data_IF_500887873324
#
_entry.id   IF_500887873324
#
_cell.length_a   1.000
_cell.length_b   1.000
_cell.length_c   1.000
_cell.angle_alpha   90.00
_cell.angle_beta   90.00
_cell.angle_gamma   90.00
#
_symmetry.space_group_name_H-M   'P 1'
#
loop_
_entity.id
_entity.type
_entity.pdbx_description
1 polymer ?
#
# COMPACT_ATOMS: atom_id res chain seq x y z
N UNK A 1 8.95 14.64 -3.26
CA UNK A 1 7.11 14.82 -3.88
C UNK A 1 6.05 15.17 -2.57
N UNK A 2 6.22 14.97 -1.31
CA UNK A 2 5.33 15.27 -0.37
C UNK A 2 4.94 16.63 -0.18
N UNK A 3 6.35 17.35 -0.35
CA UNK A 3 6.61 19.28 -0.02
C UNK A 3 5.41 19.76 -1.50
N UNK A 4 5.54 18.76 -2.32
CA UNK A 4 5.35 19.62 -4.06
C UNK A 4 3.88 19.20 -4.19
N UNK A 5 3.33 18.06 -3.23
CA UNK A 5 2.08 18.22 -2.56
C UNK A 5 1.39 19.13 -2.12
N UNK A 6 1.96 19.26 -1.08
CA UNK A 6 1.66 20.37 -0.37
C UNK A 6 1.58 22.14 -0.92
N UNK A 7 2.32 22.25 -1.64
CA UNK A 7 2.52 23.51 -2.28
C UNK A 7 1.72 24.08 -3.65
N UNK A 8 0.90 22.51 -3.92
CA UNK A 8 0.19 22.45 -5.03
C UNK A 8 -1.92 22.87 -4.00
N UNK A 9 -2.53 23.34 -4.63
CA UNK A 9 -4.42 23.48 -4.23
C UNK A 9 -4.87 21.98 -4.74
N UNK A 10 -4.31 21.10 -5.03
CA UNK A 10 -4.45 19.87 -5.12
C UNK A 10 -5.49 18.47 -3.61
N UNK A 11 -6.33 18.04 -3.45
CA UNK A 11 -6.51 17.14 -2.22
C UNK A 11 -5.76 15.77 -2.23
N UNK A 12 -5.57 15.51 -3.82
CA UNK A 12 -5.31 14.34 -3.97
C UNK A 12 -4.06 14.19 -5.08
N UNK A 13 -2.79 13.65 -4.66
CA UNK A 13 -2.04 13.55 -5.81
C UNK A 13 -1.78 11.71 -6.33
N UNK A 14 -1.76 11.52 -7.69
CA UNK A 14 -1.01 10.30 -8.24
C UNK A 14 0.00 10.50 -8.09
N UNK A 15 1.04 9.08 -7.60
CA UNK A 15 2.53 9.58 -7.35
C UNK A 15 3.08 7.88 -8.14
N UNK A 16 3.68 8.04 -9.30
CA UNK A 16 4.03 7.49 -10.25
C UNK A 16 5.41 7.13 -9.94
N UNK A 17 6.60 6.09 -10.25
CA UNK A 17 7.84 5.58 -10.87
C UNK A 17 7.87 5.90 -11.84
N UNK A 18 9.17 5.76 -12.55
CA UNK A 18 9.23 5.71 -14.59
C UNK A 18 9.27 4.37 -15.01
N UNK A 19 9.52 3.52 -14.01
CA UNK A 19 9.42 2.06 -14.45
C UNK A 19 8.70 1.45 -13.92
N UNK A 20 7.24 2.20 -14.30
CA UNK A 20 5.87 1.30 -13.52
C UNK A 20 5.12 1.21 -15.65
N UNK A 21 4.74 -0.30 -15.85
CA UNK A 21 3.91 -0.61 -16.41
C UNK A 21 1.92 -0.63 -15.71
N UNK A 22 1.37 0.48 -16.40
CA UNK A 22 -0.06 1.20 -16.06
C UNK A 22 -0.94 0.47 -16.79
N UNK A 23 -1.92 0.01 -16.06
CA UNK A 23 -3.16 -0.59 -16.82
C UNK A 23 -3.96 0.43 -17.54
N UNK A 24 -4.16 0.33 -18.95
CA UNK A 24 -5.13 1.37 -18.97
C UNK A 24 -6.48 2.21 -18.87
N UNK A 25 -6.88 1.34 -17.78
CA UNK A 25 -7.90 2.23 -16.57
C UNK A 25 -7.15 3.03 -15.34
N UNK A 26 -6.51 3.09 -15.44
CA UNK A 26 -5.69 3.99 -14.27
C UNK A 26 -6.10 5.43 -14.90
N UNK A 27 -6.26 5.75 -15.38
CA UNK A 27 -6.60 7.29 -16.05
C UNK A 27 -7.86 7.72 -15.88
N UNK A 28 -8.72 6.86 -15.52
CA UNK A 28 -10.07 7.24 -14.89
C UNK A 28 -9.87 7.73 -13.26
N UNK A 29 -8.98 7.43 -12.72
CA UNK A 29 -8.80 7.95 -11.05
C UNK A 29 -8.72 9.15 -11.34
N UNK A 30 -7.35 9.87 -12.12
CA UNK A 30 -7.32 11.45 -12.04
C UNK A 30 -8.74 11.89 -12.67
N UNK A 31 -9.81 11.74 -13.43
CA UNK A 31 -10.66 12.22 -13.52
C UNK A 31 -11.79 12.54 -12.50
N UNK A 32 -11.89 11.74 -11.41
CA UNK A 32 -12.45 11.64 -10.34
C UNK A 32 -12.13 11.09 -9.03
N UNK A 33 -12.51 12.24 -7.96
CA UNK A 33 -11.14 11.57 -6.74
C UNK A 33 -12.85 11.00 -5.87
N UNK A 34 -14.10 10.97 -5.75
CA UNK A 34 -15.09 10.52 -5.63
C UNK A 34 -14.90 8.80 -4.98
N UNK A 35 -14.24 8.20 -5.55
CA UNK A 35 -13.65 6.83 -5.46
C UNK A 35 -12.74 7.19 -4.09
N UNK A 36 -12.34 8.02 -3.98
CA UNK A 36 -11.11 7.61 -3.00
C UNK A 36 -11.64 6.96 -1.57
N UNK A 37 -11.40 6.30 -0.86
CA UNK A 37 -12.36 5.35 0.46
C UNK A 37 -12.04 6.67 1.33
N UNK A 38 -13.12 6.98 2.35
CA UNK A 38 -13.51 7.65 3.70
C UNK A 38 -12.31 6.99 4.39
N UNK A 39 -11.59 8.21 5.48
CA UNK A 39 -10.42 6.87 6.15
C UNK A 39 -9.09 6.72 5.99
N UNK A 40 -9.60 6.82 4.83
CA UNK A 40 -7.96 6.03 3.59
C UNK A 40 -6.94 7.66 3.53
N UNK A 41 -5.48 7.65 3.82
CA UNK A 41 -5.29 8.85 3.31
C UNK A 41 -3.90 8.28 2.33
N UNK A 42 -4.05 7.04 1.75
CA UNK A 42 -3.09 6.46 0.68
C UNK A 42 -3.82 5.05 0.22
N UNK A 43 -3.89 4.92 -1.30
CA UNK A 43 -4.67 4.31 -2.18
C UNK A 43 -3.62 3.32 -2.76
N UNK A 44 -2.87 2.51 -2.55
CA UNK A 44 -2.35 1.55 -2.92
C UNK A 44 -1.75 0.77 -4.52
N UNK A 45 -1.89 1.36 -5.51
CA UNK A 45 -2.09 0.69 -7.09
C UNK A 45 -1.19 -0.29 -7.18
N UNK A 46 -0.20 -0.54 -6.95
CA UNK A 46 0.87 -1.32 -7.41
C UNK A 46 1.01 -2.58 -6.91
N UNK A 47 1.60 -3.47 -7.54
CA UNK A 47 2.00 -5.00 -7.54
C UNK A 47 3.65 -5.18 -7.86
N UNK A 48 4.26 -4.64 -6.33
CA UNK A 48 5.69 -4.73 -6.74
C UNK A 48 6.18 -6.49 -7.24
N UNK A 49 6.95 -6.26 -8.43
CA UNK A 49 7.44 -7.01 -9.11
C UNK A 49 6.43 -8.37 -9.57
N UNK A 50 6.30 -8.24 -10.85
CA UNK A 50 5.74 -9.52 -11.56
C UNK A 50 5.22 -11.04 -10.84
N UNK A 51 4.36 -11.55 -11.30
CA UNK A 51 3.46 -12.79 -10.51
C UNK A 51 2.45 -12.40 -9.13
N UNK A 52 2.55 -13.36 -8.67
CA UNK A 52 1.45 -13.76 -7.51
C UNK A 52 1.80 -12.95 -6.05
N UNK A 53 1.26 -12.34 -5.21
CA UNK A 53 1.89 -11.98 -4.04
C UNK A 53 0.61 -12.22 -2.93
N UNK A 54 0.56 -12.88 -1.58
CA UNK A 54 -0.60 -12.70 -0.89
C UNK A 54 -0.34 -11.74 0.50
N UNK A 55 -1.59 -11.44 0.50
CA UNK A 55 -1.59 -10.03 1.28
C UNK A 55 -3.05 -10.43 1.86
N UNK A 56 -2.90 -9.65 3.53
CA UNK A 56 -3.59 -9.68 4.35
C UNK A 56 -5.01 -8.41 4.12
N UNK A 57 -6.34 -8.41 3.68
CA UNK A 57 -7.17 -7.58 3.21
C UNK A 57 -8.15 -7.43 4.53
N UNK A 58 -8.35 -6.65 4.38
CA UNK A 58 -10.13 -5.80 5.04
C UNK A 58 -10.86 -6.37 4.04
N UNK A 59 -12.35 -6.02 4.64
CA UNK A 59 -13.60 -6.12 3.94
C UNK A 59 -13.31 -5.05 3.09
N UNK A 60 -13.80 -5.03 1.67
CA UNK A 60 -14.01 -4.30 0.42
C UNK A 60 -14.89 -2.94 1.09
N UNK A 61 -14.04 -1.90 0.90
CA UNK A 61 -14.19 -0.74 1.07
C UNK A 61 -15.03 0.52 0.49
N UNK A 62 -14.65 0.21 -1.19
CA UNK A 62 -15.06 0.71 -2.20
C UNK A 62 -14.56 0.43 -3.50
N UNK A 63 -14.63 0.73 -4.67
CA UNK A 63 -14.28 0.87 -5.89
C UNK A 63 -13.79 1.73 -6.70
N UNK A 64 -13.02 1.66 -7.57
CA UNK A 64 -12.19 2.70 -8.68
C UNK A 64 -13.49 2.27 -9.25
N UNK A 65 -13.34 3.97 -10.01
CA UNK A 65 -14.17 4.22 -11.54
C UNK A 65 -14.46 3.18 -12.60
N UNK A 66 -13.38 1.99 -12.54
CA UNK A 66 -13.51 1.18 -13.50
C UNK A 66 -13.78 -0.34 -12.84
N UNK A 67 -14.07 0.33 -11.68
CA UNK A 67 -15.15 -1.19 -10.88
C UNK A 67 -14.23 -2.29 -10.19
N UNK A 68 -12.48 -1.98 -10.14
CA UNK A 68 -11.53 -2.60 -9.03
C UNK A 68 -12.07 -2.10 -7.72
N UNK A 69 -12.11 -3.50 -6.84
CA UNK A 69 -12.17 -3.26 -5.64
C UNK A 69 -11.27 -2.60 -4.78
N UNK A 70 -11.66 -2.40 -3.67
CA UNK A 70 -10.57 -1.18 -2.59
C UNK A 70 -10.70 -1.80 -1.81
N UNK A 71 -9.52 -2.74 -0.63
CA UNK A 71 -9.76 -3.25 0.31
C UNK A 71 -8.97 -2.69 1.09
N UNK A 72 -8.83 -2.62 2.76
CA UNK A 72 -8.02 -2.06 3.60
C UNK A 72 -6.44 -2.98 3.04
N UNK A 73 -5.69 -2.58 3.56
CA UNK A 73 -4.36 -3.62 3.28
C UNK A 73 -3.68 -3.44 4.69
N UNK A 74 -3.61 -4.66 5.43
CA UNK A 74 -3.42 -5.16 6.73
C UNK A 74 -2.20 -5.51 7.01
N UNK A 75 -1.44 -6.00 5.94
CA UNK A 75 0.03 -6.89 5.81
C UNK A 75 0.92 -5.60 5.25
N UNK A 76 2.22 -6.07 5.21
CA UNK A 76 2.84 -5.60 4.89
C UNK A 76 3.03 -5.83 3.29
N UNK A 77 3.24 -4.67 1.97
CA UNK A 77 3.32 -5.16 0.77
C UNK A 77 4.57 -3.79 0.24
N UNK A 78 5.24 -4.52 0.11
CA UNK A 78 6.30 -4.18 -0.50
C UNK A 78 6.13 -2.85 -2.30
N UNK A 79 7.35 -2.58 -2.29
CA UNK A 79 7.09 -1.02 -3.37
C UNK A 79 6.45 0.15 -3.35
N UNK A 80 6.92 1.10 -3.67
CA UNK A 80 5.71 2.43 -3.96
C UNK A 80 6.03 3.28 -4.80
N UNK A 81 6.05 2.38 -6.09
CA UNK A 81 5.91 2.87 -7.06
C UNK A 81 5.01 3.53 -8.07
N UNK A 82 3.22 3.23 -7.25
CA UNK A 82 2.35 3.64 -7.58
C UNK A 82 1.33 3.78 -6.46
N UNK A 83 0.94 4.86 -6.33
CA UNK A 83 0.05 5.08 -5.18
C UNK A 83 -0.71 6.63 -5.47
N UNK A 84 -2.09 6.41 -4.78
CA UNK A 84 -2.72 8.23 -4.53
C UNK A 84 -2.52 8.28 -2.91
N UNK A 85 -1.96 9.46 -2.60
CA UNK A 85 -2.03 9.99 -1.63
C UNK A 85 -2.94 11.23 -1.34
N UNK A 86 -3.49 11.40 -0.23
CA UNK A 86 -4.25 12.63 0.36
C UNK A 86 -3.34 13.81 0.55
N UNK A 87 -4.00 15.11 0.49
CA UNK A 87 -3.08 16.20 1.57
C UNK A 87 -2.79 15.46 2.79
N UNK A 88 -3.89 14.68 3.39
CA UNK A 88 -2.89 14.61 4.98
C UNK A 88 -2.21 13.61 4.52
N UNK A 89 -2.00 12.94 4.08
CA UNK A 89 -1.44 11.74 4.05
C UNK A 89 -0.08 12.22 3.52
N UNK A 90 0.51 12.89 2.08
CA UNK A 90 1.02 14.03 2.33
C UNK A 90 1.45 14.90 3.28
N UNK A 91 1.01 15.47 4.39
CA UNK A 91 1.47 16.43 5.54
C UNK A 91 2.19 15.09 6.36
N UNK A 92 1.61 14.19 6.94
CA UNK A 92 1.97 12.96 7.45
C UNK A 92 3.34 12.66 7.14
N UNK A 93 3.17 12.12 6.11
CA UNK A 93 4.77 11.87 5.02
C UNK A 93 5.58 12.83 5.09
N UNK A 94 5.15 14.17 5.10
CA UNK A 94 6.14 15.34 5.07
C UNK A 94 6.84 15.82 6.36
N UNK A 95 6.12 15.59 7.69
CA UNK A 95 5.79 16.19 8.82
C UNK A 95 7.02 14.93 9.34
N UNK A 96 7.36 14.02 8.72
CA UNK A 96 8.19 12.76 9.59
C UNK A 96 9.28 12.36 8.60
N UNK A 97 9.74 13.06 7.35
CA UNK A 97 10.31 12.57 6.23
C UNK A 97 11.64 12.74 6.38
N UNK A 98 12.15 13.82 7.20
CA UNK A 98 13.17 13.90 7.91
C UNK A 98 14.19 12.72 8.83
N UNK A 99 13.12 12.04 9.36
CA UNK A 99 13.31 11.28 10.39
C UNK A 99 13.54 9.44 9.57
N UNK A 100 13.06 9.71 8.39
CA UNK A 100 13.06 8.25 7.43
C UNK A 100 14.37 7.26 7.63
N UNK A 101 14.26 6.33 7.89
CA UNK A 101 15.43 5.44 7.84
C UNK A 101 14.71 4.15 7.50
N UNK A 102 14.27 3.94 6.97
CA UNK A 102 13.95 2.74 6.16
C UNK A 102 13.56 3.24 4.40
N UNK A 103 13.77 2.19 3.52
CA UNK A 103 13.30 2.54 2.14
C UNK A 103 12.00 3.13 2.38
N UNK A 104 11.40 3.98 0.95
CA UNK A 104 9.89 4.92 0.76
C UNK A 104 8.89 3.76 1.08
N UNK A 105 8.38 2.30 0.29
CA UNK A 105 7.92 1.17 0.63
C UNK A 105 7.77 1.20 2.03
N UNK A 106 9.09 0.72 2.43
CA UNK A 106 8.45 0.16 4.09
C UNK A 106 7.86 1.82 5.00
N UNK A 107 8.45 2.73 4.49
CA UNK A 107 7.98 3.88 5.36
C UNK A 107 6.34 4.14 5.36
N UNK A 108 5.89 3.89 3.79
CA UNK A 108 4.21 4.33 4.05
C UNK A 108 3.47 2.46 4.51
N UNK A 109 3.94 1.85 3.97
CA UNK A 109 3.03 0.69 3.67
C UNK A 109 3.26 -0.42 4.53
N UNK A 110 4.50 -0.33 5.51
CA UNK A 110 5.01 -1.79 6.33
C UNK A 110 4.35 -1.17 7.67
N UNK A 111 3.57 -2.15 8.28
CA UNK A 111 2.71 -1.61 9.46
C UNK A 111 3.58 -2.24 10.73
N UNK A 112 5.10 -2.91 10.17
CA UNK A 112 6.14 -2.86 11.26
C UNK A 112 7.23 -1.96 11.78
N UNK A 113 7.01 -1.23 10.72
CA UNK A 113 8.58 -0.31 10.43
C UNK A 113 7.74 1.43 10.72
N UNK A 114 7.15 1.52 9.80
CA UNK A 114 5.99 2.55 9.69
C UNK A 114 5.48 3.59 10.72
N UNK A 115 6.26 4.99 11.27
CA UNK A 115 5.53 5.43 11.82
C UNK A 115 4.39 5.94 11.47
N UNK A 116 3.85 5.99 10.41
CA UNK A 116 2.96 6.73 10.07
C UNK A 116 1.88 6.33 9.44
N UNK A 117 2.28 4.72 9.37
CA UNK A 117 0.91 4.02 8.76
C UNK A 117 -0.65 3.73 9.54
N UNK A 118 -0.20 3.85 10.63
CA UNK A 118 -1.75 3.81 11.46
C UNK A 118 -2.50 5.56 10.96
N UNK A 119 -1.69 6.73 11.06
CA UNK A 119 -2.61 7.94 10.38
C UNK A 119 -2.52 7.48 8.56
N UNK A 120 -2.00 6.78 8.04
CA UNK A 120 -2.37 6.56 6.50
C UNK A 120 -3.45 5.51 6.15
N UNK A 121 -3.37 4.99 7.50
CA UNK A 121 -4.73 3.76 7.00
C UNK A 121 -4.57 3.23 5.51
N UNK A 122 -3.89 2.49 5.08
CA UNK A 122 -3.36 2.40 3.43
C UNK A 122 -4.65 1.31 3.18
N UNK A 123 -4.98 1.78 1.86
CA UNK A 123 -5.54 0.64 1.19
C UNK A 123 -5.02 0.00 -0.03
N UNK A 124 -6.00 -0.91 -1.01
CA UNK A 124 -5.00 -1.28 -1.82
C UNK A 124 -5.98 -1.68 -2.63
N UNK A 125 -5.45 -1.02 -4.49
CA UNK A 125 -6.51 -2.00 -5.42
C UNK A 125 -6.45 -3.12 -5.61
N UNK A 126 -7.45 -4.00 -5.87
CA UNK A 126 -7.65 -5.10 -6.61
C UNK A 126 -8.65 -5.40 -7.87
N UNK A 127 -7.72 -5.77 -8.36
CA UNK A 127 -6.56 -6.09 -9.20
C UNK A 127 -5.57 -5.02 -9.16
N UNK A 128 -4.29 -5.17 -8.74
CA UNK A 128 -3.70 -3.59 -8.68
C UNK A 128 -3.74 -3.34 -10.16
N UNK A 129 -3.33 -1.95 -10.36
CA UNK A 129 -3.67 -1.32 -11.56
C UNK A 129 -1.92 -1.10 -12.28
N UNK A 130 -0.91 -1.15 -11.35
CA UNK A 130 0.57 -1.13 -11.95
C UNK A 130 1.37 -1.98 -11.25
N UNK A 131 2.49 -2.29 -12.02
CA UNK A 131 3.51 -2.83 -11.58
C UNK A 131 5.11 -2.14 -12.28
N UNK A 132 5.91 -3.04 -11.56
CA UNK A 132 7.24 -2.57 -12.24
C UNK A 132 7.62 -3.50 -13.29
N UNK A 133 8.62 -2.99 -14.45
CA UNK A 133 8.45 -3.77 -15.34
C UNK A 133 10.06 -4.09 -15.02
N UNK A 134 10.40 -5.65 -15.30
CA UNK A 134 11.25 -6.43 -14.75
C UNK A 134 12.33 -6.02 -15.82
N UNK A 135 13.11 -4.89 -15.50
CA UNK A 135 14.12 -4.52 -15.84
C UNK A 135 15.59 -5.53 -16.39
N UNK A 136 15.70 -6.49 -16.76
CA UNK A 136 16.76 -7.04 -16.89
C UNK A 136 18.44 -6.65 -16.38
N UNK A 137 18.35 -5.05 -16.15
CA UNK A 137 19.47 -4.68 -15.41
C UNK A 137 18.91 -4.43 -13.84
N UNK A 138 19.84 -5.33 -12.99
CA UNK A 138 19.20 -5.22 -11.44
C UNK A 138 18.82 -3.79 -10.76
N UNK A 139 17.87 -4.17 -9.77
CA UNK A 139 17.54 -2.96 -9.19
C UNK A 139 18.51 -2.30 -8.53
N UNK A 140 19.23 -0.83 -9.10
CA UNK A 140 19.91 0.27 -8.78
C UNK A 140 20.29 0.79 -6.85
N UNK A 141 18.98 -0.05 -6.22
CA UNK A 141 19.17 -0.39 -4.57
C UNK A 141 20.72 -1.10 -4.31
N UNK A 142 21.09 -0.60 -4.49
CA UNK A 142 22.88 -0.82 -3.19
C UNK A 142 22.36 -1.60 -2.01
N UNK A 143 22.01 -3.14 -2.52
CA UNK A 143 21.90 -3.92 -1.34
C UNK A 143 22.92 -3.43 -0.29
N UNK A 144 22.61 -3.41 0.90
CA UNK A 144 23.44 -2.98 2.49
C UNK A 144 24.69 -3.60 2.52
N UNK A 145 25.34 -3.42 1.37
CA UNK A 145 26.83 -4.14 2.10
C UNK A 145 27.69 -3.29 2.47
N UNK A 146 27.91 -3.90 3.92
CA UNK A 146 28.77 -3.15 4.71
C UNK A 146 28.57 -2.95 6.45
N UNK A 147 27.19 -3.24 6.47
CA UNK A 147 26.99 -2.94 8.20
C UNK A 147 27.89 -3.98 8.96
N UNK A 148 28.50 -4.12 9.87
CA UNK A 148 29.18 -5.23 11.13
C UNK A 148 27.67 -6.32 11.29
N UNK A 149 28.47 -7.71 11.27
CA UNK A 149 27.28 -8.64 11.81
C UNK A 149 26.62 -8.65 12.68
N UNK A 150 27.20 -7.89 13.74
CA UNK A 150 26.29 -7.44 15.66
C UNK A 150 25.47 -6.60 15.05
N UNK A 151 25.77 -5.45 14.48
CA UNK A 151 23.86 -4.28 13.72
C UNK A 151 23.42 -5.55 12.98
N UNK A 152 23.73 -6.21 12.22
CA UNK A 152 22.78 -7.20 11.31
C UNK A 152 21.74 -7.59 11.99
N UNK A 153 22.40 -8.47 13.06
CA UNK A 153 22.03 -9.01 13.64
C UNK A 153 20.49 -8.71 14.79
N UNK A 154 21.10 -7.10 15.33
CA UNK A 154 20.04 -6.52 16.22
C UNK A 154 19.24 -6.24 15.23
N UNK A 155 19.38 -5.88 13.91
CA UNK A 155 18.01 -5.24 12.99
C UNK A 155 16.77 -6.41 12.79
N UNK A 156 17.91 -7.56 12.42
CA UNK A 156 16.90 -8.81 12.30
C UNK A 156 16.10 -9.26 13.55
N UNK A 157 16.89 -8.96 14.50
CA UNK A 157 16.03 -9.73 16.04
C UNK A 157 15.21 -8.61 16.36
N UNK A 158 15.39 -7.35 15.97
CA UNK A 158 14.41 -6.10 16.73
C UNK A 158 13.39 -6.09 15.36
N UNK A 159 13.47 -6.83 13.87
CA UNK A 159 12.89 -6.84 13.00
C UNK A 159 11.79 -8.13 13.54
N UNK A 160 12.31 -9.52 13.65
CA UNK A 160 11.64 -10.55 14.07
C UNK A 160 10.25 -9.83 15.49
N UNK A 161 11.03 -9.24 16.36
CA UNK A 161 10.03 -8.98 17.63
C UNK A 161 9.17 -8.12 17.61
N UNK A 162 8.93 -7.17 16.14
CA UNK A 162 7.87 -6.04 15.35
C UNK A 162 7.15 -7.33 14.59
N UNK A 163 7.38 -8.11 14.14
CA UNK A 163 6.40 -9.03 13.23
C UNK A 163 5.80 -9.77 14.25
N UNK A 164 6.63 -10.52 15.50
CA UNK A 164 5.85 -11.10 16.31
C UNK A 164 4.64 -10.54 17.28
N UNK A 165 4.66 -9.22 17.02
CA UNK A 165 4.54 -8.11 18.03
C UNK A 165 2.70 -8.06 16.85
N UNK A 166 2.71 -8.18 15.74
CA UNK A 166 1.63 -7.79 14.52
C UNK A 166 0.78 -9.51 13.92
N UNK A 167 1.79 -10.41 14.33
CA UNK A 167 0.85 -11.80 14.14
C UNK A 167 -0.28 -12.04 14.81
N UNK A 168 -0.64 -12.00 16.76
CA UNK A 168 -1.58 -11.82 17.19
C UNK A 168 -2.69 -11.19 16.60
N UNK A 169 -2.59 -10.07 15.97
CA UNK A 169 -3.29 -8.82 15.49
C UNK A 169 -3.92 -9.63 13.89
N UNK A 170 -2.97 -10.10 13.35
CA UNK A 170 -3.09 -10.61 11.93
C UNK A 170 -4.23 -12.09 12.05
N UNK A 171 -3.98 -12.65 12.72
CA UNK A 171 -4.43 -14.02 13.82
C UNK A 171 -5.84 -13.59 14.06
N UNK A 172 -6.00 -12.73 14.76
CA UNK A 172 -6.96 -12.41 15.34
C UNK A 172 -8.37 -11.50 14.19
N UNK A 173 -7.88 -11.11 13.60
CA UNK A 173 -8.66 -10.88 12.31
C UNK A 173 -8.82 -11.95 11.21
N UNK A 174 -8.07 -12.65 10.85
CA UNK A 174 -8.13 -14.20 10.51
C UNK A 174 -9.16 -14.52 11.18
N UNK A 175 -9.48 -15.16 12.37
CA UNK A 175 -10.25 -15.85 13.39
C UNK A 175 -11.74 -15.32 13.07
N UNK A 176 -11.94 -13.93 13.55
CA UNK A 176 -13.00 -13.28 12.90
C UNK A 176 -13.69 -13.17 11.98
N UNK A 177 -13.28 -13.47 10.78
CA UNK A 177 -13.12 -13.41 9.15
C UNK A 177 -13.23 -11.97 9.21
N UNK A 178 -13.24 -11.36 9.88
CA UNK A 178 -12.67 -9.24 9.18
C UNK A 178 -11.47 -9.29 8.11
N UNK A 179 -11.34 -10.20 8.08
CA UNK A 179 -9.66 -10.27 7.44
C UNK A 179 -9.49 -11.76 6.25
N UNK A 180 -9.18 -11.79 5.49
CA UNK A 180 -8.54 -12.68 4.44
C UNK A 180 -7.23 -12.41 3.48
N UNK A 181 -6.50 -13.55 3.84
CA UNK A 181 -5.59 -13.76 2.92
C UNK A 181 -5.79 -14.10 0.92
N UNK A 182 -5.42 -12.74 0.75
CA UNK A 182 -5.95 -12.73 -1.15
C UNK A 182 -4.75 -12.62 -2.05
N UNK A 183 -4.55 -13.81 -2.97
CA UNK A 183 -3.81 -14.04 -3.75
C UNK A 183 -3.96 -12.38 -4.39
N UNK A 184 -2.51 -11.26 -5.07
CA UNK A 184 -2.93 -10.28 -6.00
C UNK A 184 -1.98 -10.40 -7.06
N UNK A 185 -2.52 -10.12 -8.48
CA UNK A 185 -1.75 -10.12 -9.47
C UNK A 185 -2.43 -8.80 -10.51
N UNK A 186 -1.11 -8.57 -11.15
CA UNK A 186 -1.59 -7.13 -12.11
C UNK A 186 -2.26 -7.62 -12.93
N UNK A 187 -2.82 -6.78 -12.90
CA UNK A 187 -4.25 -6.91 -14.36
C UNK A 187 -4.59 -6.02 -15.34
N UNK A 188 -4.32 -5.94 -16.43
CA UNK A 188 -4.56 -4.86 -17.42
C UNK A 188 -6.15 -4.67 -17.60
N UNK A 189 -7.23 -5.84 -17.00
CA UNK A 189 -8.26 -5.37 -17.30
C UNK A 189 -8.44 -5.70 -15.65
N UNK A 190 -9.95 -4.91 -15.54
CA UNK A 190 -10.64 -4.94 -14.20
C UNK A 190 -11.17 -6.21 -13.95
N UNK A 191 -11.49 -7.46 -13.10
CA UNK A 191 -12.04 -8.55 -12.89
C UNK A 191 -13.94 -8.07 -12.50
N UNK A 192 -14.46 -8.58 -12.87
CA UNK A 192 -15.96 -8.56 -12.79
C UNK A 192 -15.89 -9.20 -11.29
N UNK A 193 -16.85 -8.36 -10.38
CA UNK A 193 -16.89 -8.26 -9.43
C UNK A 193 -17.09 -9.40 -8.56
N UNK A 194 -16.06 -10.85 -8.29
CA UNK A 194 -16.25 -12.25 -7.87
C UNK A 194 -15.61 -12.24 -6.25
N UNK A 195 -15.18 -10.76 -5.60
CA UNK A 195 -14.56 -11.21 -4.56
C UNK A 195 -15.76 -10.28 -3.44
N UNK A 196 -16.07 -11.30 -2.72
CA UNK A 196 -16.83 -10.72 -1.29
C UNK A 196 -17.96 -10.75 -1.42
N UNK A 197 -18.95 -10.50 -0.57
CA UNK A 197 -20.30 -9.86 -0.43
C UNK A 197 -19.82 -8.71 0.66
N UNK A 198 -20.88 -7.74 0.46
CA UNK A 198 -20.80 -6.42 1.10
C UNK A 198 -20.67 -6.49 2.77
N UNK A 199 -20.13 -5.84 3.15
CA UNK A 199 -20.00 -6.77 4.77
C UNK A 199 -21.64 -6.20 5.64
N UNK A 200 -21.62 -6.60 6.19
CA UNK A 200 -23.04 -6.06 6.93
C UNK A 200 -22.90 -4.87 7.78
N UNK A 201 -24.27 -4.03 7.51
CA UNK A 201 -24.28 -2.96 7.81
C UNK A 201 -23.72 -2.48 9.29
N UNK A 202 -22.94 -1.71 9.57
CA UNK A 202 -22.47 -1.59 10.86
C UNK A 202 -23.67 -0.91 11.47
N UNK A 203 -24.25 -1.38 12.61
CA UNK A 203 -25.01 -0.71 13.64
C UNK A 203 -24.58 0.26 13.58
N UNK A 204 -25.89 1.60 13.81
CA UNK A 204 -25.50 2.83 14.39
C UNK A 204 -25.72 2.89 15.57
N UNK A 205 -24.70 3.90 16.27
CA UNK A 205 -24.55 4.19 17.53
C UNK A 205 -25.68 4.33 18.63
#
# INVERSE_FOLDING_TARGET
>A
VWHHILSSSQDYALVLEDDMRLAPDLAALARDTRWFPRGTQAVKLEKFKPGTSRVLLGPRIGATPSGRDIHPLWSRHCGAGAYVISRRGAELAAAQAGRMRVPIDHFLFNDTVSPIRAGLAPSIVVPPMATQVATEQGSDIATAHGLPPLRLAARELRRGLCEFGQVHRQLARLATGRARITPIAYSDIPQDGALMPPAPPQAAP
#
